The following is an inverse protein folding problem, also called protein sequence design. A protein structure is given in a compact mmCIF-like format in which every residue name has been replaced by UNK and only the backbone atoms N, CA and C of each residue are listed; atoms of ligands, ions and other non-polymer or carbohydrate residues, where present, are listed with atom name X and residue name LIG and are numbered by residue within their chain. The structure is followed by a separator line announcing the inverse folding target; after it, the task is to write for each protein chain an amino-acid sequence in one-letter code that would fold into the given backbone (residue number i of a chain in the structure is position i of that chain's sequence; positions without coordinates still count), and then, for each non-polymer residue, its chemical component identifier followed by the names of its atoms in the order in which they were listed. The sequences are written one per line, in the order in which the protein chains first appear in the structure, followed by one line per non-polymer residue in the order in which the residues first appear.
data_IF_205166985114
#
_entry.id   IF_205166985114
#
_cell.length_a   1.000
_cell.length_b   1.000
_cell.length_c   1.000
_cell.angle_alpha   90.00
_cell.angle_beta   90.00
_cell.angle_gamma   90.00
#
_symmetry.space_group_name_H-M   'P 1'
#
loop_
_entity.id
_entity.type
_entity.pdbx_description
1 polymer ?
#
# COMPACT_ATOMS: atom_id res chain seq x y z
N UNK A 1 -0.47 -4.52 10.76
CA UNK A 1 -1.85 -4.69 11.56
C UNK A 1 -2.68 -4.03 10.55
N UNK A 2 -4.13 -4.26 10.33
CA UNK A 2 -4.63 -3.62 9.13
C UNK A 2 -5.83 -2.63 10.08
N UNK A 3 -6.09 -1.34 9.65
CA UNK A 3 -6.93 -0.53 10.30
C UNK A 3 -7.94 -0.52 8.87
N UNK A 4 -9.00 -0.94 9.42
CA UNK A 4 -10.25 -0.69 8.79
C UNK A 4 -10.99 0.64 9.51
N UNK A 5 -10.54 1.57 8.83
CA UNK A 5 -11.43 3.11 9.49
C UNK A 5 -10.65 3.93 9.87
N UNK A 6 -9.41 4.93 9.24
CA UNK A 6 -9.03 5.87 9.88
C UNK A 6 -8.41 6.68 8.80
N UNK A 7 -8.79 7.95 8.85
CA UNK A 7 -7.89 8.71 7.54
C UNK A 7 -6.67 8.74 8.12
N UNK A 8 -5.75 8.76 6.99
CA UNK A 8 -4.34 8.86 7.01
C UNK A 8 -3.78 10.18 7.91
N UNK A 9 -4.47 11.11 7.49
CA UNK A 9 -3.88 12.37 8.73
C UNK A 9 -4.31 11.80 9.71
N UNK A 10 -5.12 10.96 10.40
CA UNK A 10 -5.65 11.24 12.16
C UNK A 10 -4.21 10.18 12.26
N UNK A 11 -4.23 9.26 11.29
CA UNK A 11 -2.74 7.98 11.60
C UNK A 11 -1.63 8.89 11.75
N UNK A 12 -1.11 9.40 11.22
CA UNK A 12 0.05 10.35 10.73
C UNK A 12 0.33 11.20 12.20
N UNK A 13 -0.93 11.98 12.25
CA UNK A 13 -1.05 12.67 13.79
C UNK A 13 -1.12 12.03 14.86
N UNK A 14 -1.23 10.82 15.46
CA UNK A 14 -1.74 9.68 15.94
C UNK A 14 0.27 9.25 16.68
N UNK A 15 0.51 9.08 15.55
CA UNK A 15 2.09 8.40 15.44
C UNK A 15 3.13 9.52 15.72
N UNK A 16 2.58 10.97 15.16
CA UNK A 16 3.49 11.75 15.76
C UNK A 16 3.28 12.32 16.80
N UNK A 17 2.52 12.49 17.20
CA UNK A 17 1.84 12.58 18.52
C UNK A 17 2.55 12.39 19.74
N UNK A 18 2.74 10.84 19.99
CA UNK A 18 3.29 9.66 20.66
C UNK A 18 4.90 9.51 20.24
N UNK A 19 5.20 10.23 19.27
CA UNK A 19 7.32 9.99 18.60
C UNK A 19 7.10 8.41 18.73
N UNK A 20 6.56 8.25 17.52
CA UNK A 20 6.39 6.66 16.98
C UNK A 20 6.55 6.47 15.55
N UNK A 21 7.23 7.64 14.76
CA UNK A 21 7.16 7.82 13.59
C UNK A 21 8.43 6.69 13.47
N UNK A 22 9.34 6.82 13.47
CA UNK A 22 10.26 5.20 13.71
C UNK A 22 10.27 4.06 14.05
N UNK A 23 8.87 3.31 14.68
CA UNK A 23 7.96 2.31 15.50
C UNK A 23 7.45 1.86 14.74
N UNK A 24 6.25 2.95 14.00
CA UNK A 24 5.08 2.79 13.70
C UNK A 24 5.14 3.52 11.74
N UNK A 25 4.85 2.51 10.65
CA UNK A 25 4.66 3.05 9.51
C UNK A 25 3.38 2.87 9.30
N UNK A 26 3.20 4.18 7.91
CA UNK A 26 1.52 3.98 7.47
C UNK A 26 1.92 2.87 6.47
N UNK A 27 1.95 1.49 6.24
CA UNK A 27 2.21 0.76 5.14
C UNK A 27 1.66 0.62 4.03
N UNK A 28 0.21 1.30 3.71
CA UNK A 28 -0.60 1.16 3.08
C UNK A 28 -2.00 2.23 2.81
N UNK A 29 -2.04 2.87 2.02
CA UNK A 29 -3.02 3.74 1.76
C UNK A 29 -3.81 3.49 0.72
N UNK A 30 -4.79 2.59 1.37
CA UNK A 30 -5.46 1.77 0.48
C UNK A 30 -7.32 2.30 -0.01
N UNK A 31 -7.53 3.47 0.85
CA UNK A 31 -8.62 4.12 0.46
C UNK A 31 -9.15 5.28 1.49
N UNK A 32 -9.90 5.90 1.40
CA UNK A 32 -10.33 7.25 2.25
C UNK A 32 -9.86 6.71 3.28
N UNK A 33 -11.17 5.58 4.19
CA UNK A 33 -10.71 4.83 5.06
C UNK A 33 -10.60 3.41 5.10
N UNK A 34 -9.59 3.09 4.25
CA UNK A 34 -8.61 1.76 4.65
C UNK A 34 -7.33 2.26 4.15
N UNK A 35 -6.53 1.74 5.73
CA UNK A 35 -5.53 1.80 5.77
C UNK A 35 -4.31 0.96 6.63
N UNK A 36 -3.36 0.37 6.42
CA UNK A 36 -2.51 -0.62 6.85
C UNK A 36 -1.56 0.10 8.19
N UNK A 37 -0.86 0.03 9.16
CA UNK A 37 0.01 0.34 10.17
C UNK A 37 0.36 -1.12 10.00
N UNK A 38 2.03 -1.06 10.52
CA UNK A 38 2.83 -1.91 10.90
C UNK A 38 4.01 -1.13 11.84
N UNK A 39 4.84 -2.39 12.49
CA UNK A 39 6.11 -1.81 12.92
C UNK A 39 5.94 -3.10 14.43
N UNK A 40 6.57 -1.97 15.11
CA UNK A 40 7.20 -3.00 16.56
C UNK A 40 5.80 -3.23 17.21
N UNK A 41 5.81 -4.52 17.79
CA UNK A 41 4.29 -4.78 18.56
C UNK A 41 3.76 -3.92 18.92
N UNK A 42 4.85 -3.41 20.15
CA UNK A 42 4.57 -2.75 21.20
C UNK A 42 4.19 -1.19 20.86
N UNK A 43 4.51 -0.60 20.15
CA UNK A 43 3.89 0.48 19.44
C UNK A 43 2.94 0.50 19.09
N UNK A 44 2.81 -0.09 17.67
CA UNK A 44 1.35 -0.60 16.72
C UNK A 44 0.06 -0.19 17.83
N UNK A 45 0.44 -1.38 18.50
CA UNK A 45 -0.59 -1.65 19.95
C UNK A 45 -1.19 -0.36 20.47
N UNK A 46 0.32 1.01 20.80
CA UNK A 46 -0.42 1.98 21.72
C UNK A 46 -1.42 2.79 20.43
N UNK A 47 -1.09 2.59 19.02
CA UNK A 47 -2.11 3.26 18.14
C UNK A 47 -3.11 2.99 18.29
N UNK A 48 -3.67 1.35 17.93
CA UNK A 48 -4.92 0.59 18.44
C UNK A 48 -5.50 1.32 19.20
N UNK A 49 -4.92 1.63 20.44
CA UNK A 49 -5.61 1.36 21.90
C UNK A 49 -6.21 2.88 21.95
N UNK A 50 -5.69 4.23 20.92
CA UNK A 50 -6.12 5.35 21.04
C UNK A 50 -7.23 5.53 20.01
N UNK A 51 -6.99 4.64 18.95
CA UNK A 51 -8.05 4.33 17.60
C UNK A 51 -9.12 3.36 18.39
N UNK A 52 -9.28 2.76 19.23
CA UNK A 52 -10.64 2.20 20.51
C UNK A 52 -11.14 3.06 21.08
N UNK A 53 -10.18 4.16 21.92
CA UNK A 53 -11.00 5.12 22.26
C UNK A 53 -11.54 6.30 21.89
N UNK A 54 -11.20 6.36 20.32
CA UNK A 54 -11.97 7.16 19.08
C UNK A 54 -13.32 6.70 18.47
N UNK A 55 -13.36 5.14 19.28
CA UNK A 55 -14.52 4.25 18.89
C UNK A 55 -14.15 3.96 17.06
N UNK A 56 -12.90 3.46 16.54
CA UNK A 56 -11.83 3.50 15.32
C UNK A 56 -12.03 1.78 15.86
N UNK A 57 -12.86 1.15 14.77
CA UNK A 57 -12.23 -0.27 14.84
C UNK A 57 -10.99 -0.78 14.05
N UNK A 58 -10.43 -1.57 14.66
CA UNK A 58 -9.00 -1.76 13.69
C UNK A 58 -8.78 -3.51 13.91
N UNK A 59 -8.29 -4.70 12.72
CA UNK A 59 -8.47 -6.01 12.47
C UNK A 59 -7.23 -6.25 12.72
N UNK A 60 -6.71 -7.32 13.26
CA UNK A 60 -5.12 -7.88 13.13
C UNK A 60 -4.79 -8.36 11.58
N UNK A 61 -4.37 -8.59 11.32
CA UNK A 61 -3.68 -9.09 10.10
C UNK A 61 -2.85 -10.20 10.58
N UNK A 62 -3.48 -11.76 9.69
CA UNK A 62 -3.11 -12.94 9.75
C UNK A 62 -1.90 -12.81 8.39
N UNK A 63 -0.65 -12.11 8.66
CA UNK A 63 0.51 -12.17 7.91
C UNK A 63 1.69 -12.09 8.85
N UNK A 64 2.87 -13.05 8.18
CA UNK A 64 3.66 -13.53 8.61
C UNK A 64 4.75 -12.48 9.04
N UNK A 65 4.71 -11.02 8.39
CA UNK A 65 5.62 -9.94 8.89
C UNK A 65 5.04 -8.47 9.07
N UNK A 66 5.71 -7.87 9.06
CA UNK A 66 5.51 -6.18 9.31
C UNK A 66 5.88 -5.20 7.90
N UNK A 67 5.67 -5.91 6.83
CA UNK A 67 5.98 -5.37 5.61
C UNK A 67 5.58 -3.99 5.64
N UNK A 68 6.64 -3.08 4.52
CA UNK A 68 6.34 -1.57 5.08
C UNK A 68 6.41 -0.76 5.65
N UNK A 69 7.60 -1.44 6.36
CA UNK A 69 8.54 -0.91 7.30
C UNK A 69 9.31 -1.01 7.82
N UNK A 70 10.49 0.03 8.79
CA UNK A 70 11.51 0.42 8.76
C UNK A 70 12.02 -0.89 8.98
N UNK A 71 11.26 -2.13 10.06
CA UNK A 71 11.77 -3.64 10.12
C UNK A 71 11.87 -4.40 9.11
N UNK A 72 12.38 -3.64 8.01
CA UNK A 72 12.46 -4.71 6.78
C UNK A 72 13.89 -4.09 5.88
N UNK A 73 14.14 -2.87 6.81
CA UNK A 73 15.53 -2.25 6.33
C UNK A 73 16.72 -3.08 5.67
N UNK A 74 17.11 -3.53 6.24
CA UNK A 74 17.34 -4.94 6.35
C UNK A 74 17.67 -5.37 4.65
N UNK A 75 16.35 -5.99 4.62
CA UNK A 75 16.21 -6.73 3.47
C UNK A 75 16.36 -5.45 2.07
N UNK A 76 16.46 -4.54 2.29
CA UNK A 76 17.01 -3.24 1.38
C UNK A 76 17.73 -3.61 0.34
N UNK A 77 19.18 -3.68 1.04
CA UNK A 77 20.32 -4.29 0.56
C UNK A 77 20.67 -5.43 -0.25
N UNK A 78 19.73 -6.69 0.29
CA UNK A 78 19.80 -7.78 -0.20
C UNK A 78 18.85 -7.88 -1.90
N UNK A 79 17.63 -7.04 -1.53
CA UNK A 79 16.73 -7.17 -2.47
C UNK A 79 17.53 -6.11 -3.93
N UNK A 80 18.11 -4.98 -3.63
CA UNK A 80 18.86 -4.27 -4.40
C UNK A 80 20.14 -5.08 -5.00
N UNK A 81 20.60 -6.22 -4.50
CA UNK A 81 21.99 -6.73 -4.85
C UNK A 81 21.48 -7.85 -6.25
N UNK A 82 20.17 -8.51 -5.58
CA UNK A 82 19.77 -9.99 -6.01
C UNK A 82 18.62 -9.13 -7.53
N UNK A 83 18.41 -7.99 -7.35
CA UNK A 83 17.78 -7.02 -8.56
C UNK A 83 18.88 -7.03 -9.60
N UNK A 84 20.03 -6.56 -9.39
CA UNK A 84 20.93 -6.42 -9.98
C UNK A 84 21.34 -7.85 -10.88
N UNK A 85 21.02 -9.21 -10.48
CA UNK A 85 20.95 -9.93 -11.21
C UNK A 85 20.16 -10.58 -12.38
N UNK A 86 18.76 -9.90 -12.37
CA UNK A 86 18.12 -10.06 -13.16
C UNK A 86 18.13 -9.24 -14.30
N UNK A 87 17.64 -9.62 -15.62
CA UNK A 87 17.56 -8.80 -16.78
C UNK A 87 16.25 -8.03 -16.56
N UNK A 88 16.28 -6.87 -16.65
CA UNK A 88 15.14 -6.24 -16.88
C UNK A 88 14.85 -5.29 -18.58
N UNK A 89 13.32 -5.25 -18.83
CA UNK A 89 12.98 -4.54 -19.91
C UNK A 89 12.30 -3.57 -19.31
N UNK A 90 12.19 -2.91 -20.73
CA UNK A 90 11.32 -1.31 -20.24
C UNK A 90 9.91 -1.60 -20.32
N UNK A 91 9.26 -1.43 -20.00
CA UNK A 91 7.61 -1.54 -19.80
C UNK A 91 6.91 -1.03 -21.46
N UNK A 92 6.51 -1.97 -22.02
CA UNK A 92 5.80 -1.35 -23.36
C UNK A 92 4.60 -1.09 -23.03
N UNK A 93 3.59 -1.02 -21.78
CA UNK A 93 2.56 -0.44 -21.13
C UNK A 93 2.96 0.22 -19.57
N UNK A 94 2.37 1.21 -19.61
CA UNK A 94 2.38 2.46 -18.36
C UNK A 94 2.10 1.69 -16.76
N UNK A 95 3.32 1.43 -16.22
CA UNK A 95 3.67 0.98 -15.24
C UNK A 95 3.65 1.86 -14.02
N UNK A 96 2.50 1.71 -13.24
CA UNK A 96 2.65 3.14 -11.99
C UNK A 96 3.06 1.98 -11.08
N UNK A 97 4.38 2.67 -10.50
CA UNK A 97 4.70 2.15 -9.35
C UNK A 97 4.27 2.12 -7.77
N UNK A 98 3.91 1.50 -6.63
CA UNK A 98 3.58 1.71 -5.54
C UNK A 98 4.03 2.89 -4.65
N UNK A 99 5.14 3.14 -5.02
CA UNK A 99 6.26 3.85 -4.41
C UNK A 99 5.94 5.80 -4.26
N UNK A 100 5.94 5.64 -5.43
CA UNK A 100 6.00 7.16 -6.56
C UNK A 100 4.65 7.55 -6.39
N UNK A 101 3.80 6.83 -7.08
CA UNK A 101 2.35 6.65 -7.83
C UNK A 101 2.49 7.18 -8.59
N UNK A 102 3.34 6.89 -9.91
CA UNK A 102 3.66 7.65 -10.85
C UNK A 102 4.12 6.89 -12.00
N UNK A 103 3.66 6.84 -13.37
CA UNK A 103 4.39 6.01 -14.75
C UNK A 103 6.04 6.07 -14.96
N UNK A 104 6.44 4.85 -14.87
CA UNK A 104 7.65 5.24 -14.13
C UNK A 104 8.05 4.01 -15.68
N UNK A 105 8.87 4.03 -16.44
CA UNK A 105 9.31 3.72 -17.47
C UNK A 105 11.40 3.39 -17.29
N UNK A 106 12.07 4.42 -16.86
CA UNK A 106 13.48 4.11 -16.29
C UNK A 106 14.01 2.81 -15.79
N UNK A 107 14.34 1.77 -16.04
CA UNK A 107 14.88 0.90 -15.18
C UNK A 107 15.81 0.97 -13.74
N UNK A 108 16.60 1.68 -14.01
CA UNK A 108 16.89 2.30 -12.57
C UNK A 108 15.95 2.66 -11.58
N UNK A 109 14.79 3.60 -11.76
CA UNK A 109 13.91 3.85 -11.21
C UNK A 109 13.24 2.96 -10.83
N UNK A 110 12.60 2.33 -11.41
CA UNK A 110 11.56 0.69 -11.48
C UNK A 110 12.49 -0.10 -9.99
N UNK A 111 13.74 -0.54 -10.52
CA UNK A 111 14.36 -1.07 -9.59
C UNK A 111 14.34 -0.19 -8.03
N UNK A 112 14.56 0.87 -8.08
CA UNK A 112 15.23 1.49 -6.91
C UNK A 112 13.75 1.67 -6.16
N UNK A 113 12.92 1.58 -6.70
CA UNK A 113 10.88 1.44 -6.63
C UNK A 113 10.60 0.39 -5.93
N UNK A 114 11.17 -0.78 -6.21
CA UNK A 114 10.85 -2.00 -5.55
C UNK A 114 11.68 -2.48 -4.54
N UNK A 115 12.96 -1.81 -4.67
CA UNK A 115 13.86 -1.77 -2.88
C UNK A 115 13.12 -1.11 -1.99
N UNK A 116 12.79 0.13 -2.22
CA UNK A 116 12.07 1.15 -1.60
C UNK A 116 10.77 0.41 -1.07
N UNK A 117 9.68 0.27 -2.11
CA UNK A 117 7.97 -0.59 -1.40
C UNK A 117 8.50 -1.84 0.03
N UNK A 118 9.94 -2.12 0.09
CA UNK A 118 10.21 -3.05 1.39
C UNK A 118 9.99 -2.04 2.78
N UNK A 119 10.07 -1.01 2.48
CA UNK A 119 9.90 0.22 3.58
C UNK A 119 8.55 1.31 3.51
N UNK A 120 9.03 1.72 2.33
CA UNK A 120 7.56 2.62 2.20
C UNK A 120 6.39 2.23 1.92
N UNK A 121 5.45 3.06 1.85
CA UNK A 121 4.03 3.15 1.83
C UNK A 121 3.56 3.23 0.72
N UNK A 122 3.29 1.68 -0.11
CA UNK A 122 2.07 1.73 -0.82
C UNK A 122 0.87 2.59 -0.88
N UNK A 123 1.14 3.59 -1.93
CA UNK A 123 0.41 4.28 -1.74
C UNK A 123 -1.18 3.89 -2.91
N UNK A 124 -1.41 2.92 -2.74
CA UNK A 124 -2.94 2.90 -3.64
C UNK A 124 -3.74 3.53 -4.12
N UNK A 125 -4.51 4.44 -2.97
CA UNK A 125 -5.19 5.11 -3.67
C UNK A 125 -4.44 6.97 -4.60
N UNK A 126 -3.42 7.37 -4.54
CA UNK A 126 -2.91 7.67 -5.44
C UNK A 126 -2.72 7.12 -6.70
N UNK A 127 -2.28 6.20 -6.45
CA UNK A 127 -2.41 5.18 -7.91
C UNK A 127 -3.50 5.03 -8.99
N UNK A 128 -4.59 4.94 -7.97
CA UNK A 128 -6.19 4.76 -8.59
C UNK A 128 -6.83 6.17 -9.15
N UNK A 129 -6.22 7.26 -8.55
CA UNK A 129 -6.84 8.30 -8.74
C UNK A 129 -5.31 9.12 -9.80
N UNK A 130 -4.63 8.71 -10.39
CA UNK A 130 -3.48 8.48 -11.22
C UNK A 130 -4.65 8.20 -12.89
N UNK A 131 -4.29 7.17 -12.30
CA UNK A 131 -5.64 6.03 -13.75
C UNK A 131 -6.98 6.98 -13.78
N UNK A 132 -7.45 7.57 -12.81
CA UNK A 132 -8.88 8.05 -12.93
C UNK A 132 -8.89 9.03 -14.20
N UNK A 133 -7.43 9.97 -13.26
CA UNK A 133 -7.29 11.72 -14.37
C UNK A 133 -6.85 11.30 -15.38
N UNK A 134 -6.27 9.76 -16.03
CA UNK A 134 -5.63 9.65 -17.19
C UNK A 134 -6.95 9.22 -18.07
N UNK A 135 -8.02 9.23 -17.29
CA UNK A 135 -9.50 8.84 -18.29
C UNK A 135 -9.49 7.27 -18.41
N UNK A 136 -9.24 6.20 -17.76
CA UNK A 136 -9.75 4.78 -17.25
C UNK A 136 -10.78 4.64 -16.56
N UNK A 137 -11.70 3.85 -16.97
CA UNK A 137 -12.72 3.32 -16.21
C UNK A 137 -13.00 1.52 -16.43
N UNK A 138 -12.40 1.15 -16.87
CA UNK A 138 -12.12 -0.49 -16.91
C UNK A 138 -10.99 -1.04 -15.91
N UNK A 139 -10.92 -1.50 -14.33
CA UNK A 139 -10.30 -1.62 -13.75
C UNK A 139 -10.33 -3.49 -14.13
N UNK A 140 -9.38 -4.71 -13.98
CA UNK A 140 -9.58 -5.75 -14.15
C UNK A 140 -8.25 -6.27 -12.97
N UNK A 141 -8.80 -6.70 -11.82
CA UNK A 141 -7.74 -7.57 -11.12
C UNK A 141 -7.61 -9.05 -11.60
N UNK A 142 -6.15 -9.35 -11.49
CA UNK A 142 -5.38 -10.91 -12.24
C UNK A 142 -4.50 -11.23 -11.08
N UNK A 143 -5.54 -12.03 -10.46
CA UNK A 143 -4.99 -13.01 -9.45
C UNK A 143 -6.08 -13.83 -8.42
N UNK A 144 -6.10 -14.67 -7.61
CA UNK A 144 -6.71 -15.67 -7.29
C UNK A 144 -7.54 -15.22 -6.03
N UNK A 145 -7.15 -13.90 -5.39
CA UNK A 145 -8.15 -13.03 -4.55
C UNK A 145 -8.82 -12.27 -5.21
N UNK A 146 -9.99 -11.58 -4.34
CA UNK A 146 -10.52 -10.51 -4.62
C UNK A 146 -10.68 -9.36 -4.04
N UNK A 147 -9.17 -9.11 -3.03
CA UNK A 147 -8.87 -8.38 -2.44
C UNK A 147 -8.45 -6.88 -2.98
N UNK A 148 -8.24 -6.56 -4.18
CA UNK A 148 -8.35 -4.79 -4.81
C UNK A 148 -9.74 -4.78 -5.18
N UNK A 149 -10.22 -6.09 -6.14
CA UNK A 149 -11.95 -5.70 -6.29
C UNK A 149 -12.58 -5.51 -5.66
N UNK A 150 -12.71 -5.82 -4.34
CA UNK A 150 -13.31 -5.36 -2.94
C UNK A 150 -12.70 -4.14 -2.53
N UNK A 151 -11.57 -4.03 -2.46
CA UNK A 151 -10.82 -3.05 -2.05
C UNK A 151 -11.47 -1.36 -3.32
N UNK A 152 -11.62 -1.95 -4.02
CA UNK A 152 -12.04 -0.72 -5.43
C UNK A 152 -13.56 -0.76 -5.18
N UNK A 153 -14.19 -1.25 -5.36
CA UNK A 153 -15.65 -1.62 -5.30
C UNK A 153 -16.32 -0.76 -3.31
N UNK A 154 -14.90 -0.90 -2.97
CA UNK A 154 -15.44 0.07 -1.50
C UNK A 154 -14.79 1.45 -1.61
N UNK A 155 -14.19 1.88 -2.80
CA UNK A 155 -13.74 3.00 -2.88
C UNK A 155 -14.90 4.07 -3.18
N UNK A 156 -14.91 5.31 -2.99
CA UNK A 156 -15.76 6.54 -3.72
C UNK A 156 -15.50 7.46 -4.70
N UNK A 157 -14.00 7.09 -4.90
CA UNK A 157 -13.45 7.46 -6.03
C UNK A 157 -13.82 6.90 -7.08
N UNK A 158 -14.02 5.07 -7.27
CA UNK A 158 -14.14 4.60 -8.13
C UNK A 158 -15.66 4.01 -8.27
N UNK A 159 -16.58 4.28 -7.77
CA UNK A 159 -17.97 3.80 -7.93
C UNK A 159 -18.55 4.33 -9.06
N UNK A 160 -18.25 4.60 -9.64
CA UNK A 160 -18.41 4.82 -11.50
C UNK A 160 -17.55 4.50 -12.49
N UNK A 161 -16.66 3.47 -11.51
CA UNK A 161 -15.31 2.39 -12.82
C UNK A 161 -16.02 1.16 -12.59
N UNK A 162 -16.02 0.59 -13.78
CA UNK A 162 -16.44 -0.75 -14.12
C UNK A 162 -14.98 -1.80 -13.56
N UNK A 163 -15.44 -2.20 -12.25
CA UNK A 163 -14.81 -3.17 -11.22
C UNK A 163 -14.52 -4.70 -11.75
N UNK A 164 -13.54 -5.30 -12.56
CA UNK A 164 -13.92 -6.68 -12.87
C UNK A 164 -12.90 -7.68 -11.86
N UNK A 165 -13.13 -9.00 -12.04
CA UNK A 165 -12.20 -9.56 -11.61
C UNK A 165 -11.79 -11.10 -12.45
N UNK A 166 -10.89 -11.46 -12.59
CA UNK A 166 -10.75 -11.97 -13.84
C UNK A 166 -11.31 -13.62 -13.77
N UNK A 167 -11.33 -14.23 -12.14
CA UNK A 167 -12.11 -15.36 -11.96
C UNK A 167 -13.79 -15.38 -12.68
N UNK A 168 -13.96 -13.89 -12.75
CA UNK A 168 -15.99 -14.21 -13.25
C UNK A 168 -15.71 -14.10 -14.83
N UNK A 169 -14.41 -14.49 -15.46
CA UNK A 169 -14.39 -14.60 -17.05
C UNK A 169 -14.14 -15.90 -17.10
N UNK A 170 -13.20 -16.86 -16.34
CA UNK A 170 -12.53 -18.16 -16.69
C UNK A 170 -13.63 -19.23 -16.66
#
# INVERSE_FOLDING_TARGET
MLLKIALIRTLSTLIDQQDLATKVNICCDNSELHQVIGGEYASVRKIVNQLANMKIETNKLAVNGAWHTELMSEGKNLLAHFLQTIPFSIPDKPLVMNVSAEIVSDIETIKQNLVNQLTETVRWTATMALWCHLGYHNFIELGDSKSLYYLAKNSHMLKDKNILHVNDYI
#
